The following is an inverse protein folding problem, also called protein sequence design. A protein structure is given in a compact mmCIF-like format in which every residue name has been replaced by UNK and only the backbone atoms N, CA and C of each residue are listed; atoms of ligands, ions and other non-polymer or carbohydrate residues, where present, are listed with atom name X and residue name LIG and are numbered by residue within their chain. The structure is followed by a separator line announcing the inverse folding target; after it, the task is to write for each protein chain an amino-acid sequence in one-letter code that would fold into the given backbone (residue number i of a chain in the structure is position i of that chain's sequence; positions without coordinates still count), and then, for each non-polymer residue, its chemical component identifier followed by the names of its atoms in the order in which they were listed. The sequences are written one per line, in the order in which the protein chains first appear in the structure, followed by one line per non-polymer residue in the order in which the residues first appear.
data_IF_245990065409
#
_entry.id   IF_245990065409
#
_cell.length_a   1.000
_cell.length_b   1.000
_cell.length_c   1.000
_cell.angle_alpha   90.00
_cell.angle_beta   90.00
_cell.angle_gamma   90.00
#
_symmetry.space_group_name_H-M   'P 1'
#
loop_
_entity.id
_entity.type
_entity.pdbx_description
1 polymer ?
#
# COMPACT_ATOMS: atom_id res chain seq x y z
N UNK A 1 23.67 6.24 1.35
CA UNK A 1 22.45 5.82 1.08
C UNK A 1 22.00 7.44 1.72
N UNK A 2 21.57 8.55 1.44
CA UNK A 2 21.22 9.39 2.24
C UNK A 2 19.68 9.11 2.32
N UNK A 3 19.36 9.74 3.71
CA UNK A 3 17.90 9.53 4.72
C UNK A 3 17.43 10.59 4.95
N UNK A 4 16.40 10.60 4.95
CA UNK A 4 15.22 11.91 4.70
C UNK A 4 14.09 11.52 6.24
N UNK A 5 13.83 12.82 6.87
CA UNK A 5 12.19 12.67 7.32
C UNK A 5 10.87 12.24 6.38
N UNK A 6 10.38 11.41 6.65
CA UNK A 6 9.08 11.49 5.94
C UNK A 6 8.18 12.25 6.19
N UNK A 7 8.00 13.49 5.82
CA UNK A 7 7.17 14.94 6.26
C UNK A 7 7.05 15.26 7.68
N UNK A 8 6.33 14.94 8.43
CA UNK A 8 6.56 15.41 10.00
C UNK A 8 6.44 14.02 10.96
N UNK A 9 6.40 12.71 10.30
CA UNK A 9 6.34 11.58 10.71
C UNK A 9 8.21 11.56 11.42
N UNK A 10 8.14 10.73 12.39
CA UNK A 10 9.41 10.00 13.05
C UNK A 10 10.10 8.94 11.71
N UNK A 11 9.48 9.01 10.65
CA UNK A 11 9.96 7.95 9.73
C UNK A 11 11.47 8.16 9.18
N UNK A 12 12.17 7.80 9.33
CA UNK A 12 13.87 8.09 8.86
C UNK A 12 13.76 7.36 7.55
N UNK A 13 13.24 7.58 6.21
CA UNK A 13 13.68 7.11 4.89
C UNK A 13 14.81 7.17 4.03
N UNK A 14 14.65 6.05 3.44
CA UNK A 14 16.54 6.23 2.50
C UNK A 14 15.93 7.47 1.10
N UNK A 15 16.23 8.00 0.51
CA UNK A 15 15.84 9.14 -0.19
C UNK A 15 15.79 8.46 -1.82
N UNK A 16 16.10 6.75 -1.68
CA UNK A 16 15.48 5.50 -2.81
C UNK A 16 14.43 5.37 -2.03
N UNK A 17 13.35 5.00 -2.82
CA UNK A 17 11.80 4.02 -2.45
C UNK A 17 12.49 3.19 -3.50
N UNK A 18 12.41 1.76 -2.71
CA UNK A 18 12.20 0.51 -3.53
C UNK A 18 10.63 0.03 -4.25
N UNK A 19 10.19 0.17 -5.39
CA UNK A 19 9.18 0.09 -5.76
C UNK A 19 9.19 -1.37 -6.46
N UNK A 20 7.84 -2.27 -5.89
CA UNK A 20 7.62 -3.42 -5.79
C UNK A 20 7.00 -4.12 -7.23
N UNK A 21 6.16 -3.28 -7.93
CA UNK A 21 4.66 -3.71 -8.71
C UNK A 21 5.33 -4.57 -9.77
N UNK A 22 6.69 -5.21 -10.17
CA UNK A 22 6.49 -5.75 -11.07
C UNK A 22 6.92 -7.55 -10.56
N UNK A 23 6.82 -7.67 -9.45
CA UNK A 23 7.29 -8.76 -8.41
C UNK A 23 5.56 -9.53 -8.76
N UNK A 24 6.04 -10.80 -9.27
CA UNK A 24 5.33 -11.69 -9.11
C UNK A 24 4.41 -11.49 -10.85
N UNK A 25 4.95 -11.13 -11.65
CA UNK A 25 4.58 -11.30 -13.35
C UNK A 25 6.13 -11.36 -14.24
N UNK A 26 6.00 -9.69 -13.48
CA UNK A 26 7.73 -9.47 -14.78
C UNK A 26 8.60 -10.37 -13.94
N UNK A 27 8.89 -10.46 -12.72
CA UNK A 27 9.81 -10.67 -11.99
C UNK A 27 9.28 -12.11 -10.75
N UNK A 28 9.96 -13.50 -11.13
CA UNK A 28 9.64 -14.66 -10.12
C UNK A 28 10.23 -14.13 -8.91
N UNK A 29 9.49 -15.11 -7.22
CA UNK A 29 10.03 -14.99 -6.25
C UNK A 29 11.47 -14.54 -6.26
N UNK A 30 12.57 -15.47 -6.37
CA UNK A 30 14.08 -15.74 -6.64
C UNK A 30 14.33 -14.32 -7.20
N UNK A 31 14.24 -13.98 -8.16
CA UNK A 31 14.49 -12.43 -8.78
C UNK A 31 14.28 -11.58 -7.51
N UNK A 32 12.56 -11.06 -7.41
CA UNK A 32 12.08 -10.50 -6.25
C UNK A 32 12.81 -9.91 -4.89
N UNK A 33 13.16 -11.41 -4.44
CA UNK A 33 14.29 -11.76 -3.26
C UNK A 33 15.64 -11.16 -3.38
N UNK A 34 16.09 -11.42 -4.32
CA UNK A 34 17.69 -11.00 -4.64
C UNK A 34 17.76 -9.37 -4.84
N UNK A 35 16.82 -8.94 -5.74
CA UNK A 35 16.46 -7.30 -5.70
C UNK A 35 16.35 -6.52 -4.21
N UNK A 36 15.52 -7.35 -3.70
CA UNK A 36 15.23 -7.33 -1.82
C UNK A 36 16.64 -7.14 -1.18
N UNK A 37 17.37 -8.11 -1.56
CA UNK A 37 18.44 -7.98 -0.76
C UNK A 37 19.53 -7.17 -1.20
N UNK A 38 19.75 -6.84 -2.65
CA UNK A 38 20.50 -5.90 -3.09
C UNK A 38 20.37 -4.61 -2.59
N UNK A 39 19.04 -4.23 -2.73
CA UNK A 39 18.65 -2.90 -1.90
C UNK A 39 19.01 -3.04 -0.77
N UNK A 40 18.52 -3.26 0.32
CA UNK A 40 18.81 -3.48 1.80
C UNK A 40 20.54 -3.19 2.13
N UNK A 41 21.33 -4.25 0.92
CA UNK A 41 22.20 -4.27 1.31
C UNK A 41 23.39 -2.66 0.52
N UNK A 42 22.47 -1.96 -0.33
CA UNK A 42 22.64 -0.53 -0.58
C UNK A 42 22.19 0.94 0.36
N UNK A 43 21.53 -0.23 0.94
CA UNK A 43 20.84 0.72 2.24
C UNK A 43 19.72 1.33 2.31
N UNK A 44 19.01 0.94 1.02
CA UNK A 44 17.42 1.04 0.80
C UNK A 44 16.55 0.39 1.93
N UNK A 45 16.59 1.12 2.77
CA UNK A 45 15.54 1.03 4.02
C UNK A 45 14.07 1.08 3.50
N UNK A 46 13.61 1.62 2.42
CA UNK A 46 11.77 2.13 1.99
C UNK A 46 11.55 1.30 0.93
N UNK A 47 10.74 0.59 1.57
CA UNK A 47 9.78 -0.66 0.66
C UNK A 47 8.34 -0.26 -0.04
N UNK A 48 7.97 -0.04 -1.51
CA UNK A 48 6.79 -0.11 -1.57
C UNK A 48 6.06 -1.02 -1.85
N UNK A 49 5.14 -1.38 -1.87
CA UNK A 49 3.79 -2.09 -2.74
C UNK A 49 2.84 -2.20 -2.38
N UNK A 50 1.38 -2.73 -3.05
CA UNK A 50 0.00 -2.32 -2.64
C UNK A 50 -0.60 -3.97 -2.72
N UNK A 51 -1.97 -3.96 -2.40
CA UNK A 51 -2.48 -5.21 -2.31
C UNK A 51 -2.96 -5.47 -3.90
N UNK A 52 -3.25 -4.57 -5.08
CA UNK A 52 -3.75 -4.97 -6.44
C UNK A 52 -2.06 -5.49 -7.36
N UNK A 53 -1.01 -5.17 -6.83
CA UNK A 53 -0.03 -5.55 -7.57
C UNK A 53 0.19 -7.34 -7.69
N UNK A 54 0.55 -7.42 -8.81
CA UNK A 54 1.44 -7.17 -10.10
C UNK A 54 0.61 -5.94 -10.25
N UNK A 55 1.70 -4.85 -11.61
CA UNK A 55 1.05 -4.77 -12.43
C UNK A 55 1.23 -5.44 -14.34
N UNK A 56 0.84 -5.81 -14.99
CA UNK A 56 -0.74 -4.53 -15.19
C UNK A 56 -1.96 -5.88 -14.03
N UNK A 57 -2.99 -5.00 -13.64
CA UNK A 57 -3.28 -5.97 -12.60
C UNK A 57 -4.23 -7.11 -13.17
N UNK A 58 -3.95 -8.29 -13.25
CA UNK A 58 -4.91 -9.60 -13.36
C UNK A 58 -5.73 -9.95 -11.65
N UNK A 59 -6.80 -10.50 -11.76
CA UNK A 59 -7.68 -11.40 -10.63
C UNK A 59 -6.54 -12.84 -10.76
N UNK A 60 -5.76 -13.07 -11.38
CA UNK A 60 -4.65 -14.43 -11.07
C UNK A 60 -3.58 -14.06 -10.73
N UNK A 61 -3.18 -12.93 -11.13
CA UNK A 61 -1.88 -12.45 -10.03
C UNK A 61 -2.13 -11.84 -9.05
N UNK A 62 -3.33 -11.16 -8.65
CA UNK A 62 -4.18 -10.21 -7.46
C UNK A 62 -3.37 -10.92 -6.21
N UNK A 63 -2.76 -9.62 -5.79
CA UNK A 63 -1.72 -9.94 -4.09
C UNK A 63 -0.24 -10.69 -4.79
N UNK A 64 -0.12 -10.92 -5.67
CA UNK A 64 1.33 -12.00 -5.41
C UNK A 64 2.53 -10.90 -4.87
N UNK A 65 2.82 -9.95 -4.91
CA UNK A 65 3.74 -9.09 -4.89
C UNK A 65 3.83 -9.24 -3.15
N UNK A 66 2.55 -8.84 -2.76
CA UNK A 66 2.61 -8.85 -1.11
C UNK A 66 2.99 -10.58 -0.69
N UNK A 67 2.44 -11.58 -1.62
CA UNK A 67 2.53 -12.97 -0.89
C UNK A 67 4.30 -13.32 -1.37
N UNK A 68 4.77 -12.98 -1.99
CA UNK A 68 6.31 -13.15 -2.66
C UNK A 68 7.19 -11.58 -1.56
N UNK A 69 6.84 -10.91 -0.63
CA UNK A 69 7.59 -10.01 0.27
C UNK A 69 7.67 -10.50 1.37
N UNK A 70 5.93 -11.36 1.57
CA UNK A 70 5.89 -11.66 3.37
C UNK A 70 6.82 -12.63 3.81
N UNK A 71 7.48 -13.74 2.80
CA UNK A 71 8.24 -14.58 3.10
C UNK A 71 10.10 -14.42 3.73
N UNK A 72 10.47 -13.16 2.73
CA UNK A 72 11.35 -12.49 2.80
C UNK A 72 11.54 -11.42 4.09
N UNK A 73 10.12 -10.72 3.90
CA UNK A 73 10.54 -9.31 5.29
C UNK A 73 10.14 -10.40 6.67
N UNK A 74 10.04 -11.48 6.51
CA UNK A 74 9.87 -12.48 8.09
C UNK A 74 11.61 -12.91 8.55
N UNK A 75 12.41 -12.94 7.66
CA UNK A 75 13.79 -13.07 7.63
C UNK A 75 14.33 -12.03 7.78
N UNK A 76 14.05 -10.75 7.95
CA UNK A 76 15.09 -9.84 7.97
C UNK A 76 14.41 -8.71 9.86
N UNK A 77 15.36 -8.35 10.08
CA UNK A 77 15.27 -7.03 11.48
C UNK A 77 13.71 -6.43 10.82
N UNK A 78 12.32 -6.94 11.10
CA UNK A 78 11.44 -5.91 10.23
C UNK A 78 11.52 -4.45 11.00
N UNK A 79 12.07 -3.84 12.48
CA UNK A 79 12.29 -2.69 12.21
C UNK A 79 13.40 -1.72 11.83
N UNK A 80 14.20 -2.41 11.19
CA UNK A 80 15.20 -1.57 9.80
C UNK A 80 14.33 -1.41 8.64
N UNK A 81 13.37 -1.59 8.71
CA UNK A 81 12.16 -1.49 6.92
C UNK A 81 11.37 -0.50 7.16
N UNK A 82 11.06 0.09 6.43
CA UNK A 82 10.45 0.97 6.38
C UNK A 82 9.27 0.17 5.21
N UNK A 83 8.06 -0.38 5.43
CA UNK A 83 7.06 -1.17 4.77
C UNK A 83 5.90 0.01 4.42
N UNK A 84 5.60 0.50 2.90
CA UNK A 84 4.68 1.00 2.60
C UNK A 84 3.59 0.14 1.90
N UNK A 85 2.20 0.04 1.89
CA UNK A 85 1.22 -0.75 1.02
C UNK A 85 -0.03 0.31 1.07
N UNK A 86 -0.97 -0.15 0.22
CA UNK A 86 -2.19 0.67 -0.52
C UNK A 86 -3.19 -0.07 -0.46
N UNK A 87 -4.33 0.50 0.12
CA UNK A 87 -5.46 -0.18 -0.26
C UNK A 87 -5.70 0.41 -1.82
N UNK A 88 -6.79 -0.18 -2.49
CA UNK A 88 -7.39 0.20 -3.69
C UNK A 88 -8.45 0.64 -3.68
N UNK A 89 -9.24 1.37 -4.40
CA UNK A 89 -9.86 2.44 -4.77
C UNK A 89 -11.15 1.69 -5.41
N UNK A 90 -12.18 2.26 -5.81
CA UNK A 90 -13.46 1.89 -6.17
C UNK A 90 -13.07 1.96 -7.59
N UNK A 91 -14.48 2.08 -9.09
CA UNK A 91 -14.50 2.84 -9.82
C UNK A 91 -13.44 2.10 -11.01
N UNK A 92 -12.93 1.38 -11.16
CA UNK A 92 -11.86 1.04 -12.02
C UNK A 92 -12.30 -0.34 -12.88
N UNK A 93 -14.04 -1.19 -12.73
CA UNK A 93 -14.09 -2.41 -12.79
C UNK A 93 -12.93 -3.47 -12.73
N UNK A 94 -12.29 -3.73 -11.60
CA UNK A 94 -11.41 -4.61 -10.89
C UNK A 94 -12.30 -5.16 -9.78
N UNK A 95 -13.39 -5.37 -10.20
CA UNK A 95 -13.86 -6.70 -9.39
C UNK A 95 -14.37 -7.44 -8.89
N UNK A 96 -12.63 -8.13 -9.04
CA UNK A 96 -12.20 -9.46 -8.51
C UNK A 96 -11.29 -8.62 -7.05
N UNK A 97 -11.23 -7.64 -7.02
CA UNK A 97 -10.35 -7.11 -5.50
C UNK A 97 -11.76 -7.03 -4.69
N UNK A 98 -11.07 -7.98 -3.61
CA UNK A 98 -11.46 -8.54 -2.36
C UNK A 98 -13.26 -8.88 -2.31
N UNK A 99 -13.21 -9.78 -3.82
CA UNK A 99 -14.11 -10.13 -4.13
C UNK A 99 -15.19 -8.99 -4.34
N UNK A 100 -15.23 -7.77 -4.48
CA UNK A 100 -15.39 -6.90 -5.35
C UNK A 100 -16.99 -6.29 -4.45
N UNK A 101 -17.56 -5.33 -4.83
CA UNK A 101 -16.88 -4.22 -5.43
C UNK A 101 -15.92 -3.48 -4.43
N UNK A 102 -15.17 -2.80 -4.99
CA UNK A 102 -13.62 -2.00 -4.33
C UNK A 102 -14.06 -1.02 -3.62
N UNK A 103 -13.92 -0.70 -2.68
CA UNK A 103 -14.59 0.77 -2.22
C UNK A 103 -13.21 1.34 -1.34
N UNK A 104 -13.56 2.37 -1.11
CA UNK A 104 -12.63 2.71 0.31
C UNK A 104 -13.33 3.25 1.36
N UNK A 105 -13.86 2.27 1.91
CA UNK A 105 -15.04 2.35 3.04
C UNK A 105 -14.77 1.42 4.15
N UNK A 106 -15.09 1.86 5.23
CA UNK A 106 -14.41 1.05 6.47
C UNK A 106 -14.14 -0.35 6.23
N UNK A 107 -14.99 -0.81 5.60
CA UNK A 107 -14.86 -2.46 5.86
C UNK A 107 -14.14 -2.79 4.50
N UNK A 108 -14.14 -2.24 3.58
CA UNK A 108 -13.05 -2.25 2.26
C UNK A 108 -11.68 -2.13 2.77
N UNK A 109 -11.71 -1.08 3.93
CA UNK A 109 -10.21 -0.62 4.31
C UNK A 109 -9.19 -1.90 5.23
N UNK A 110 -10.88 -1.76 6.37
CA UNK A 110 -10.27 -3.13 7.31
C UNK A 110 -9.82 -4.62 6.56
N UNK A 111 -10.73 -5.59 5.56
CA UNK A 111 -10.44 -6.32 4.57
C UNK A 111 -9.16 -6.20 4.02
N UNK A 112 -8.59 -4.86 3.51
CA UNK A 112 -7.77 -4.56 2.65
C UNK A 112 -6.19 -4.99 3.59
N UNK A 113 -6.22 -4.06 4.78
CA UNK A 113 -5.19 -3.77 5.34
C UNK A 113 -4.60 -5.41 6.35
N UNK A 114 -5.61 -6.24 6.22
CA UNK A 114 -5.95 -7.51 7.33
C UNK A 114 -5.17 -8.48 6.13
N UNK A 115 -5.66 -8.37 4.87
CA UNK A 115 -5.15 -9.30 4.11
C UNK A 115 -3.93 -8.78 3.68
N UNK A 116 -3.33 -7.34 3.86
CA UNK A 116 -1.92 -7.23 3.30
C UNK A 116 -1.28 -7.33 4.94
N UNK A 117 -1.43 -7.16 6.02
CA UNK A 117 -0.46 -8.09 6.97
C UNK A 117 -0.41 -9.17 6.72
N UNK A 118 -1.87 -9.98 6.42
CA UNK A 118 -1.28 -11.80 6.41
C UNK A 118 -0.56 -11.66 5.45
N UNK A 119 -0.39 -11.52 4.58
CA UNK A 119 0.11 -11.73 3.11
C UNK A 119 1.84 -11.44 3.31
N UNK A 120 2.00 -10.13 3.66
CA UNK A 120 3.49 -9.63 4.07
C UNK A 120 4.15 -10.10 5.20
N UNK A 121 3.56 -11.40 6.17
CA UNK A 121 3.77 -11.66 7.42
C UNK A 121 4.36 -10.77 8.16
N UNK A 122 3.10 -9.78 9.09
CA UNK A 122 3.91 -8.91 9.53
C UNK A 122 2.54 -8.37 10.46
N UNK A 123 2.98 -8.17 11.73
CA UNK A 123 1.59 -7.02 12.18
C UNK A 123 1.86 -5.80 12.49
N UNK A 124 2.37 -5.03 11.66
CA UNK A 124 2.22 -3.15 11.00
C UNK A 124 2.90 -3.45 10.21
N UNK A 125 2.20 -1.67 9.29
CA UNK A 125 2.80 -1.42 8.38
C UNK A 125 3.13 0.01 8.64
N UNK A 126 4.36 0.79 8.28
CA UNK A 126 4.79 1.91 8.52
C UNK A 126 4.25 3.09 7.30
N UNK A 127 3.97 2.99 6.73
CA UNK A 127 2.96 3.74 5.77
C UNK A 127 1.65 2.99 5.12
N UNK A 128 0.78 3.04 5.08
CA UNK A 128 -0.43 3.02 4.59
C UNK A 128 -1.50 3.61 3.54
N UNK A 129 -1.46 3.62 2.49
CA UNK A 129 -1.96 4.65 1.47
C UNK A 129 -3.33 4.51 0.79
N UNK A 130 -3.90 5.15 0.56
CA UNK A 130 -5.13 5.14 -0.74
C UNK A 130 -4.24 4.90 -1.82
N UNK A 131 -5.03 4.13 -2.69
CA UNK A 131 -4.28 3.81 -3.90
C UNK A 131 -4.43 5.27 -5.09
N UNK A 132 -5.71 5.70 -5.17
CA UNK A 132 -6.26 6.44 -5.89
C UNK A 132 -7.56 7.03 -5.17
N UNK A 133 -8.03 8.14 -5.57
CA UNK A 133 -8.79 8.88 -5.17
C UNK A 133 -9.78 7.85 -5.63
N UNK A 134 -11.26 7.71 -4.50
CA UNK A 134 -12.94 7.20 -4.60
C UNK A 134 -13.59 7.99 -5.00
N UNK A 135 -13.19 8.77 -5.86
CA UNK A 135 -14.30 9.49 -7.33
C UNK A 135 -13.30 9.22 -9.27
N UNK A 136 -14.41 10.07 -9.32
CA UNK A 136 -14.14 10.15 -10.89
C UNK A 136 -12.89 10.85 -11.28
N UNK A 137 -11.10 10.44 -11.47
CA UNK A 137 -10.33 11.15 -11.94
C UNK A 137 -10.07 10.83 -13.02
N UNK A 138 -9.27 11.24 -14.18
CA UNK A 138 -8.40 10.92 -14.97
C UNK A 138 -7.26 10.13 -14.46
N UNK A 139 -7.30 8.79 -14.85
CA UNK A 139 -6.07 8.33 -13.99
C UNK A 139 -5.53 7.01 -15.28
N UNK A 140 -4.62 6.32 -15.47
CA UNK A 140 -4.53 4.98 -16.68
C UNK A 140 -4.82 5.03 -17.43
N UNK A 141 -4.05 6.27 -18.17
CA UNK A 141 -4.37 6.48 -19.76
C UNK A 141 -5.51 6.96 -20.06
N UNK A 142 -6.27 7.67 -19.22
CA UNK A 142 -7.23 8.82 -19.17
C UNK A 142 -6.77 10.16 -19.10
N UNK A 143 -6.76 10.91 -19.52
CA UNK A 143 -6.42 12.33 -19.74
C UNK A 143 -7.12 13.59 -19.63
N UNK A 144 -8.37 12.90 -19.81
CA UNK A 144 -9.67 14.10 -19.56
C UNK A 144 -10.38 13.50 -19.03
N UNK A 145 -11.20 14.48 -17.75
CA UNK A 145 -11.94 14.61 -16.88
C UNK A 145 -13.26 13.85 -17.75
N UNK A 146 -14.20 13.34 -17.62
CA UNK A 146 -15.39 12.97 -18.42
C UNK A 146 -16.77 13.13 -17.40
N UNK A 147 -17.14 14.09 -17.33
CA UNK A 147 -18.61 14.23 -15.63
C UNK A 147 -19.67 13.25 -16.30
N UNK A 148 -19.85 12.62 -17.47
CA UNK A 148 -20.58 11.74 -17.55
C UNK A 148 -20.59 10.38 -16.57
N UNK A 149 -19.37 10.36 -16.10
CA UNK A 149 -18.79 9.14 -15.25
C UNK A 149 -18.93 9.23 -13.94
N UNK A 150 -19.55 10.92 -13.75
CA UNK A 150 -19.51 10.89 -12.17
C UNK A 150 -20.73 10.46 -11.30
N UNK A 151 -20.49 9.94 -10.26
CA UNK A 151 -20.87 8.74 -9.24
C UNK A 151 -21.40 9.60 -8.38
N UNK A 152 -22.43 9.86 -7.91
CA UNK A 152 -22.90 10.26 -6.64
C UNK A 152 -22.79 10.00 -5.88
N UNK A 153 -22.54 8.84 -5.46
CA UNK A 153 -22.07 7.95 -4.31
C UNK A 153 -20.48 7.77 -4.17
N UNK A 154 -20.03 8.65 -3.51
CA UNK A 154 -18.80 8.36 -2.71
C UNK A 154 -18.33 8.65 -1.95
N UNK A 155 -17.65 7.31 -0.91
CA UNK A 155 -17.09 7.31 0.49
C UNK A 155 -16.21 9.33 0.34
N UNK A 156 -17.18 9.61 1.78
CA UNK A 156 -16.48 10.93 1.95
C UNK A 156 -14.92 10.74 2.29
N UNK A 157 -14.42 12.25 2.13
CA UNK A 157 -12.53 11.86 2.27
C UNK A 157 -12.79 11.93 3.93
N UNK A 158 -13.58 12.77 4.62
CA UNK A 158 -13.60 13.06 6.30
C UNK A 158 -14.09 11.03 6.51
N UNK A 159 -15.28 10.11 6.12
CA UNK A 159 -14.68 8.95 6.19
C UNK A 159 -14.02 8.27 5.69
N UNK A 160 -12.99 8.53 4.85
CA UNK A 160 -12.06 7.38 4.89
C UNK A 160 -10.81 7.72 5.65
N UNK A 161 -10.20 8.99 6.53
CA UNK A 161 -9.71 9.42 7.19
C UNK A 161 -9.88 9.04 8.48
N UNK A 162 -11.32 8.97 9.00
CA UNK A 162 -12.13 8.52 10.29
C UNK A 162 -11.83 6.70 10.26
N UNK A 163 -11.88 6.51 9.53
CA UNK A 163 -11.47 4.93 9.15
C UNK A 163 -10.13 4.45 9.13
N UNK A 164 -9.20 5.43 8.52
CA UNK A 164 -7.76 4.70 8.77
C UNK A 164 -7.36 5.74 9.88
N UNK A 165 -7.96 6.51 10.80
CA UNK A 165 -7.32 6.74 11.77
C UNK A 165 -7.98 6.23 13.30
N UNK A 166 -9.06 5.52 12.83
CA UNK A 166 -9.67 3.77 14.01
C UNK A 166 -8.53 2.75 13.78
N UNK A 167 -8.19 2.04 12.52
CA UNK A 167 -7.16 1.38 12.61
C UNK A 167 -5.52 2.17 12.77
N UNK A 168 -5.49 2.71 13.21
CA UNK A 168 -4.35 3.86 13.75
C UNK A 168 -4.26 3.30 15.07
N UNK A 169 -5.27 3.76 15.62
CA UNK A 169 -6.03 3.58 17.15
C UNK A 169 -5.86 2.18 17.54
N UNK A 170 -6.18 1.61 16.88
CA UNK A 170 -6.70 0.12 17.46
C UNK A 170 -4.90 -1.04 17.01
N UNK A 171 -3.81 -0.35 16.79
CA UNK A 171 -2.81 -0.49 17.11
C UNK A 171 -2.74 -1.36 15.65
N UNK A 172 -3.36 -1.20 14.46
CA UNK A 172 -3.08 -1.77 13.08
C UNK A 172 -2.41 -0.23 12.83
N UNK A 173 -0.80 -0.29 12.84
CA UNK A 173 -0.88 1.05 12.19
C UNK A 173 -0.49 1.46 10.75
N UNK A 174 -1.54 2.39 9.97
CA UNK A 174 -1.25 2.95 9.08
C UNK A 174 -1.02 4.37 9.60
N UNK A 175 0.35 4.64 8.95
CA UNK A 175 0.52 6.46 8.90
C UNK A 175 -0.53 6.61 7.38
N UNK A 176 -1.22 7.21 7.68
CA UNK A 176 -2.08 7.91 6.70
C UNK A 176 -1.13 8.92 6.32
N UNK A 177 -0.25 9.48 4.79
CA UNK A 177 0.16 10.78 4.71
C UNK A 177 -0.69 11.95 4.70
N UNK A 178 -0.66 12.15 6.26
CA UNK A 178 -1.34 13.74 6.07
C UNK A 178 -0.70 13.99 7.61
N UNK A 179 -0.63 15.47 8.00
CA UNK A 179 0.07 15.55 9.22
C UNK A 179 0.25 14.53 10.54
N UNK A 180 0.98 14.05 10.72
CA UNK A 180 1.13 12.77 12.18
C UNK A 180 1.13 13.99 13.53
N UNK A 181 0.15 13.24 14.32
CA UNK A 181 0.38 13.74 15.20
C UNK A 181 1.07 12.86 16.04
N UNK A 182 2.13 13.52 17.19
CA UNK A 182 3.24 13.08 17.79
C UNK A 182 2.88 11.23 18.55
N UNK A 183 3.43 10.70 18.42
CA UNK A 183 3.32 9.30 18.69
C UNK A 183 2.99 8.49 18.16
N UNK A 184 3.60 6.89 17.94
CA UNK A 184 3.23 5.79 17.65
C UNK A 184 4.19 4.72 17.52
N UNK A 185 5.38 4.73 18.68
CA UNK A 185 6.05 3.67 18.94
C UNK A 185 5.48 3.06 20.55
N UNK A 186 4.76 2.75 20.65
CA UNK A 186 4.87 1.66 22.06
C UNK A 186 5.80 0.62 22.57
#
# INVERSE_FOLDING_TARGET
MEYRQLGKSDLNVSAICLGTMTFGDQNNEAEAHAQLDYALAQGINFIDTAEMYPVPPKADTYTRTETIIGPWLKRQPRDRIILGSKVAGGNRKLDWIRGGPSAVDRDNVRTAIEGSLKRLQTDYLDLYQIHWPERNVPIFGQYQFDPSKETKVWVSIQNQLETLAELQRAGIQPVAGGPAGPGLRA
#
